data_IF_334293108532
#
_entry.id   IF_334293108532
#
_cell.length_a   1.000
_cell.length_b   1.000
_cell.length_c   1.000
_cell.angle_alpha   90.00
_cell.angle_beta   90.00
_cell.angle_gamma   90.00
#
_symmetry.space_group_name_H-M   'P 1'
#
loop_
_entity.id
_entity.type
_entity.pdbx_description
1 polymer ?
#
# COMPACT_ATOMS: atom_id res chain seq x y z
N UNK A 1 18.41 12.57 1.43
CA UNK A 1 18.46 13.35 1.42
C UNK A 1 17.84 14.47 0.70
N UNK A 2 16.48 14.74 0.81
CA UNK A 2 15.36 15.37 -0.41
C UNK A 2 15.29 16.68 0.91
N UNK A 3 14.77 17.10 0.93
CA UNK A 3 14.71 18.61 1.43
C UNK A 3 13.79 19.67 0.67
N UNK A 4 12.61 19.82 0.97
CA UNK A 4 12.04 20.64 0.55
C UNK A 4 10.55 20.80 1.47
N UNK A 5 10.85 21.49 2.83
CA UNK A 5 10.19 22.01 3.64
C UNK A 5 9.22 23.50 2.99
N UNK A 6 8.49 23.42 2.14
CA UNK A 6 7.08 24.23 2.01
C UNK A 6 6.21 24.17 3.31
N UNK A 7 5.96 25.46 4.19
CA UNK A 7 4.69 25.23 4.91
C UNK A 7 3.60 25.65 4.11
N UNK A 8 2.64 24.22 5.13
CA UNK A 8 1.15 24.26 4.10
C UNK A 8 0.88 25.88 4.40
N UNK A 9 0.24 26.67 3.39
CA UNK A 9 -0.76 27.86 3.73
C UNK A 9 -1.79 27.78 4.93
N UNK A 10 -1.66 28.09 5.97
CA UNK A 10 -2.63 28.62 7.18
C UNK A 10 -3.70 29.20 6.65
N UNK A 11 -5.00 28.55 6.03
CA UNK A 11 -6.20 29.33 5.58
C UNK A 11 -6.99 29.67 7.24
N UNK A 12 -7.11 31.15 6.87
CA UNK A 12 -8.00 32.40 7.74
C UNK A 12 -9.27 31.70 7.84
N UNK A 13 -9.58 31.49 9.49
CA UNK A 13 -11.01 31.01 9.81
C UNK A 13 -12.41 31.72 8.94
N UNK A 14 -13.68 30.83 9.55
CA UNK A 14 -14.88 31.16 9.43
C UNK A 14 -15.58 30.08 9.43
N UNK A 15 -16.48 30.13 10.73
CA UNK A 15 -17.77 29.71 10.91
C UNK A 15 -18.50 28.06 10.10
N UNK A 16 -19.01 27.74 10.93
CA UNK A 16 -20.24 27.02 10.54
C UNK A 16 -20.33 25.44 9.97
N UNK A 17 -20.48 24.65 11.29
CA UNK A 17 -20.63 22.67 10.85
C UNK A 17 -21.15 22.72 9.72
N UNK A 18 -20.02 21.98 9.04
CA UNK A 18 -20.81 20.35 8.56
C UNK A 18 -19.78 19.61 8.82
N UNK A 19 -20.54 18.20 9.36
CA UNK A 19 -19.84 17.40 10.13
C UNK A 19 -19.71 16.48 8.43
N UNK A 20 -18.17 17.02 7.87
CA UNK A 20 -18.31 16.29 6.59
C UNK A 20 -17.87 14.71 7.01
N UNK A 21 -18.68 13.80 6.54
CA UNK A 21 -18.53 12.57 6.83
C UNK A 21 -17.17 11.79 6.22
N UNK A 22 -16.23 12.07 6.73
CA UNK A 22 -15.00 11.41 5.97
C UNK A 22 -15.61 10.17 5.37
N UNK A 23 -15.10 10.13 4.05
CA UNK A 23 -15.07 8.73 3.40
C UNK A 23 -14.02 7.91 4.05
N UNK A 24 -14.00 6.88 4.53
CA UNK A 24 -13.44 5.72 4.86
C UNK A 24 -13.18 5.37 3.11
N UNK A 25 -11.98 5.57 2.79
CA UNK A 25 -11.28 5.00 1.63
C UNK A 25 -11.37 3.17 2.01
N UNK A 26 -12.12 2.21 1.43
CA UNK A 26 -11.70 0.86 0.99
C UNK A 26 -10.31 0.44 0.89
N UNK A 27 -9.83 1.17 0.18
CA UNK A 27 -8.41 0.73 -0.53
C UNK A 27 -8.56 -0.04 -1.64
N UNK A 28 -9.51 0.18 -2.56
CA UNK A 28 -10.14 -0.72 -3.58
C UNK A 28 -10.19 0.27 -4.61
N UNK A 29 -9.69 -0.19 -5.93
CA UNK A 29 -9.30 0.60 -7.21
C UNK A 29 -8.35 0.65 -7.53
N UNK A 30 -8.10 1.48 -9.12
CA UNK A 30 -6.70 1.77 -9.49
C UNK A 30 -5.75 2.69 -8.60
N UNK A 31 -4.14 1.74 -8.35
CA UNK A 31 -3.42 2.55 -7.99
C UNK A 31 -2.47 3.49 -9.52
N UNK A 32 -2.25 4.50 -9.35
CA UNK A 32 -1.19 4.39 -9.92
C UNK A 32 0.06 4.54 -9.77
N UNK A 33 0.62 3.93 -10.70
CA UNK A 33 1.98 3.09 -10.32
C UNK A 33 3.09 4.48 -9.67
N UNK A 34 3.66 4.63 -8.24
CA UNK A 34 4.72 5.29 -7.79
C UNK A 34 5.80 5.62 -8.58
N UNK A 35 6.78 6.57 -8.84
CA UNK A 35 7.92 6.95 -9.29
C UNK A 35 8.68 5.36 -9.28
N UNK A 36 9.12 5.03 -7.82
CA UNK A 36 9.72 3.79 -7.55
C UNK A 36 9.63 1.85 -7.65
N UNK A 37 8.00 2.42 -7.91
CA UNK A 37 7.54 1.16 -9.07
C UNK A 37 7.80 1.46 -10.20
N UNK A 38 7.75 2.01 -11.05
CA UNK A 38 7.85 2.60 -12.44
C UNK A 38 9.33 2.32 -12.46
N UNK A 39 10.38 2.53 -11.88
CA UNK A 39 11.94 2.74 -12.08
C UNK A 39 12.20 1.02 -11.56
N UNK A 40 11.47 0.71 -10.43
CA UNK A 40 11.67 -1.15 -10.15
C UNK A 40 10.87 -1.81 -11.56
N UNK A 41 10.10 -1.65 -12.54
CA UNK A 41 9.69 -2.12 -13.32
C UNK A 41 11.03 -2.26 -14.61
N UNK A 42 11.23 -0.79 -14.87
CA UNK A 42 12.23 -0.67 -15.55
C UNK A 42 13.33 -1.29 -15.65
N UNK A 43 13.97 -1.89 -14.69
CA UNK A 43 15.24 -2.23 -14.83
C UNK A 43 14.96 -4.33 -14.99
N UNK A 44 13.63 -4.57 -15.73
CA UNK A 44 13.92 -5.45 -16.71
C UNK A 44 13.51 -6.71 -15.64
N UNK A 45 14.26 -6.91 -14.77
CA UNK A 45 14.85 -8.37 -13.17
C UNK A 45 13.38 -9.01 -13.13
N UNK A 46 13.46 -10.47 -12.54
CA UNK A 46 12.55 -11.28 -11.62
C UNK A 46 12.04 -10.28 -10.68
N UNK A 47 11.06 -8.93 -10.54
CA UNK A 47 10.13 -8.37 -9.87
C UNK A 47 9.89 -9.31 -8.30
N UNK A 48 9.40 -10.59 -8.98
CA UNK A 48 8.73 -11.42 -8.34
C UNK A 48 9.12 -12.14 -7.22
N UNK A 49 10.82 -12.03 -7.52
CA UNK A 49 11.94 -12.30 -6.59
C UNK A 49 12.44 -11.32 -5.38
N UNK A 50 11.78 -10.07 -5.72
CA UNK A 50 12.26 -8.96 -4.95
C UNK A 50 11.70 -9.24 -3.69
N UNK A 51 12.06 -9.08 -2.56
CA UNK A 51 11.12 -9.19 -1.64
C UNK A 51 11.97 -8.80 -0.23
N UNK A 52 11.12 -8.17 1.21
CA UNK A 52 11.71 -7.93 1.85
C UNK A 52 11.38 -9.16 3.21
N UNK A 53 12.25 -9.74 4.04
CA UNK A 53 12.04 -10.53 4.60
C UNK A 53 12.78 -10.60 6.29
N UNK A 54 11.78 -10.80 7.28
CA UNK A 54 12.18 -10.83 8.78
C UNK A 54 11.44 -12.64 9.42
N UNK A 55 12.01 -12.53 10.47
CA UNK A 55 11.76 -13.73 11.13
C UNK A 55 11.11 -13.04 12.71
N UNK A 56 10.34 -13.64 13.17
CA UNK A 56 9.86 -12.98 14.20
C UNK A 56 9.30 -14.68 15.22
N UNK A 57 9.63 -14.10 16.51
CA UNK A 57 9.02 -15.42 17.45
C UNK A 57 7.90 -15.50 18.21
N UNK A 58 7.21 -16.26 17.69
CA UNK A 58 5.69 -16.35 18.20
C UNK A 58 5.73 -16.55 20.21
N UNK A 59 4.82 -16.33 20.66
CA UNK A 59 4.28 -16.23 21.85
C UNK A 59 4.56 -17.96 21.97
N UNK A 60 4.77 -17.94 23.16
CA UNK A 60 4.30 -19.34 23.80
C UNK A 60 2.51 -19.72 23.39
N UNK A 61 2.46 -20.98 22.85
CA UNK A 61 0.74 -21.58 22.75
C UNK A 61 0.33 -20.70 21.20
N UNK A 62 1.04 -20.37 20.42
CA UNK A 62 0.42 -19.49 19.24
C UNK A 62 0.28 -20.89 18.03
N UNK A 63 -0.99 -20.78 17.77
CA UNK A 63 -1.17 -22.25 16.69
C UNK A 63 -1.05 -21.42 15.11
N UNK A 64 -0.95 -22.68 14.20
CA UNK A 64 -0.87 -21.55 12.80
C UNK A 64 -2.46 -21.12 12.52
N UNK A 65 -3.13 -21.59 12.76
CA UNK A 65 -5.07 -20.60 13.16
C UNK A 65 -4.65 -19.21 13.42
N UNK A 66 -3.55 -18.85 14.84
CA UNK A 66 -3.78 -17.93 15.24
C UNK A 66 -2.98 -16.87 14.19
N UNK A 67 -1.50 -17.24 13.46
CA UNK A 67 -1.44 -16.80 12.65
C UNK A 67 -1.91 -16.41 11.14
N UNK A 68 -2.82 -17.46 10.85
CA UNK A 68 -3.93 -17.03 9.77
C UNK A 68 -5.04 -15.63 9.85
N UNK A 69 -5.57 -15.65 11.20
CA UNK A 69 -6.13 -14.53 11.90
C UNK A 69 -5.39 -13.34 11.43
N UNK A 70 -3.80 -13.27 12.22
CA UNK A 70 -3.31 -12.36 12.17
C UNK A 70 -2.84 -11.92 10.71
N UNK A 71 -2.34 -12.82 9.68
CA UNK A 71 -2.48 -12.13 8.64
C UNK A 71 -3.09 -11.58 7.52
N UNK A 72 -4.34 -11.85 7.93
CA UNK A 72 -5.62 -11.46 7.56
C UNK A 72 -5.85 -10.62 7.88
N UNK A 73 -5.92 -9.94 9.04
CA UNK A 73 -5.84 -8.97 9.77
C UNK A 73 -5.07 -7.75 9.17
N UNK A 74 -3.99 -7.99 8.67
CA UNK A 74 -3.00 -7.40 8.20
C UNK A 74 -3.21 -6.77 7.10
N UNK A 75 -3.53 -8.08 6.10
CA UNK A 75 -3.89 -7.99 4.46
C UNK A 75 -5.64 -6.80 4.58
N UNK A 76 -6.49 -7.20 5.77
CA UNK A 76 -7.56 -6.27 6.08
C UNK A 76 -7.10 -4.33 5.94
N UNK A 77 -6.43 -4.70 6.81
CA UNK A 77 -6.11 -2.68 7.12
C UNK A 77 -5.13 -2.30 6.15
N UNK A 78 -4.46 -2.98 5.24
CA UNK A 78 -3.30 -2.65 4.61
C UNK A 78 -3.39 -3.09 3.06
N UNK A 79 -4.26 -2.01 2.29
CA UNK A 79 -5.17 -2.56 1.09
C UNK A 79 -3.78 -2.58 0.41
N UNK A 80 -2.52 -2.18 0.39
CA UNK A 80 -1.41 -2.23 -0.64
C UNK A 80 -0.82 -3.81 -0.51
N UNK A 81 -1.10 -4.77 0.93
CA UNK A 81 -0.35 -5.93 0.71
C UNK A 81 -1.28 -6.77 -0.19
N UNK A 82 -2.83 -6.32 -0.89
CA UNK A 82 -3.51 -6.50 -1.51
C UNK A 82 -3.46 -6.44 -3.02
N UNK A 83 -2.70 -5.41 -3.14
CA UNK A 83 -2.65 -5.04 -4.50
C UNK A 83 -2.07 -6.13 -5.34
N UNK A 84 -2.44 -6.10 -6.73
CA UNK A 84 -1.50 -6.42 -7.80
C UNK A 84 -1.37 -5.68 -9.24
N UNK A 85 -0.37 -5.66 -9.63
CA UNK A 85 0.06 -5.50 -11.17
C UNK A 85 -0.67 -6.31 -12.16
N UNK A 86 -1.75 -5.76 -13.01
CA UNK A 86 -2.41 -6.39 -13.73
C UNK A 86 -1.03 -5.62 -14.87
N UNK A 87 -0.46 -6.92 -15.96
CA UNK A 87 -0.01 -6.55 -16.86
C UNK A 87 -0.97 -6.08 -18.33
N UNK A 88 -1.31 -5.46 -18.83
CA UNK A 88 -2.09 -4.50 -19.59
C UNK A 88 -2.50 -5.25 -21.04
N UNK A 89 -2.52 -6.92 -20.81
CA UNK A 89 -2.51 -7.41 -21.99
C UNK A 89 -1.93 -7.20 -23.09
N UNK A 90 -0.36 -6.44 -23.57
CA UNK A 90 0.59 -6.20 -24.04
C UNK A 90 1.88 -7.28 -24.48
N UNK A 91 0.66 -8.42 -23.93
CA UNK A 91 1.89 -9.91 -24.19
C UNK A 91 1.49 -10.64 -25.32
N UNK A 92 0.39 -10.56 -25.62
CA UNK A 92 -0.26 -11.01 -26.76
C UNK A 92 -0.41 -10.29 -27.90
N UNK A 93 0.89 -10.06 -28.94
CA UNK A 93 0.83 -9.53 -29.96
C UNK A 93 2.24 -9.58 -30.84
N UNK A 94 2.66 -10.45 -31.70
CA UNK A 94 3.87 -11.04 -32.67
C UNK A 94 5.13 -11.53 -32.38
#
# INVERSE_FOLDING_TARGET
MFSSSRPWPAGSGGSGGRGGRWRVDEGIGQLAATPIMRWLRSLGGAVEQFNQTMVVQAPVGVTDTDVVVVLQALLDRHAMLRARVDDDGAGAGC
#
